data_IF_282301500598
#
_entry.id   IF_282301500598
#
_cell.length_a   1.000
_cell.length_b   1.000
_cell.length_c   1.000
_cell.angle_alpha   90.00
_cell.angle_beta   90.00
_cell.angle_gamma   90.00
#
_symmetry.space_group_name_H-M   'P 1'
#
loop_
_entity.id
_entity.type
_entity.pdbx_description
1 polymer ?
#
# COMPACT_ATOMS: atom_id res chain seq x y z
N UNK A 1 -12.82 -15.01 -19.23
CA UNK A 1 -13.48 -16.24 -18.54
C UNK A 1 -13.43 -16.87 -16.83
N UNK A 2 -12.19 -16.65 -16.37
CA UNK A 2 -11.41 -17.14 -15.05
C UNK A 2 -11.74 -16.00 -14.31
N UNK A 3 -10.96 -14.98 -14.60
CA UNK A 3 -11.74 -13.67 -13.90
C UNK A 3 -12.93 -13.00 -13.33
N UNK A 4 -13.45 -12.72 -14.28
CA UNK A 4 -14.76 -12.39 -13.44
C UNK A 4 -15.67 -13.05 -13.11
N UNK A 5 -15.37 -14.74 -12.78
CA UNK A 5 -15.83 -15.28 -12.14
C UNK A 5 -15.30 -15.53 -10.53
N UNK A 6 -14.26 -15.36 -10.48
CA UNK A 6 -13.64 -15.03 -9.35
C UNK A 6 -13.99 -13.48 -8.79
N UNK A 7 -14.28 -12.22 -9.38
CA UNK A 7 -15.13 -11.40 -8.75
C UNK A 7 -16.32 -11.56 -8.43
N UNK A 8 -17.35 -12.15 -9.45
CA UNK A 8 -18.75 -12.72 -8.66
C UNK A 8 -18.54 -13.14 -7.45
N UNK A 9 -17.86 -14.42 -8.07
CA UNK A 9 -17.68 -15.26 -6.36
C UNK A 9 -16.97 -14.37 -5.37
N UNK A 10 -16.37 -13.13 -5.53
CA UNK A 10 -16.25 -12.99 -4.06
C UNK A 10 -17.31 -11.78 -3.81
N UNK A 11 -17.93 -11.21 -4.58
CA UNK A 11 -18.83 -9.72 -4.30
C UNK A 11 -19.80 -10.53 -3.70
N UNK A 12 -20.16 -12.37 -4.20
CA UNK A 12 -21.40 -12.90 -3.34
C UNK A 12 -20.72 -13.45 -1.65
N UNK A 13 -19.26 -13.54 -1.69
CA UNK A 13 -19.05 -14.14 -0.54
C UNK A 13 -19.19 -12.81 0.42
N UNK A 14 -18.87 -11.45 0.17
CA UNK A 14 -18.65 -10.21 0.76
C UNK A 14 -20.13 -9.85 1.23
N UNK A 15 -21.40 -10.23 0.14
CA UNK A 15 -22.69 -10.13 1.03
C UNK A 15 -23.34 -11.03 1.61
N UNK A 16 -22.68 -12.29 2.03
CA UNK A 16 -23.12 -12.97 2.74
C UNK A 16 -22.37 -13.18 4.10
N UNK A 17 -21.14 -12.73 4.62
CA UNK A 17 -20.58 -12.83 5.57
C UNK A 17 -21.15 -11.63 6.19
N UNK A 18 -21.49 -12.25 7.64
CA UNK A 18 -21.17 -11.04 8.38
C UNK A 18 -19.67 -11.09 9.58
N UNK A 19 -19.38 -11.70 9.49
CA UNK A 19 -17.54 -11.36 10.10
C UNK A 19 -17.17 -10.48 9.86
N UNK A 20 -16.70 -9.53 10.06
CA UNK A 20 -15.84 -8.46 9.75
C UNK A 20 -14.39 -8.34 9.24
N UNK A 21 -13.86 -9.55 10.28
CA UNK A 21 -12.50 -9.93 9.47
C UNK A 21 -12.52 -10.71 8.68
N UNK A 22 -13.31 -11.44 8.39
CA UNK A 22 -13.57 -12.42 6.75
C UNK A 22 -14.32 -11.21 5.12
N UNK A 23 -14.69 -10.21 6.03
CA UNK A 23 -15.13 -9.51 5.23
C UNK A 23 -13.82 -8.43 3.85
N UNK A 24 -12.81 -7.91 5.55
CA UNK A 24 -11.77 -7.39 5.04
C UNK A 24 -10.71 -7.95 3.98
N UNK A 25 -10.19 -9.45 4.08
CA UNK A 25 -9.88 -10.37 3.68
C UNK A 25 -10.14 -10.44 2.17
N UNK A 26 -11.92 -10.49 2.10
CA UNK A 26 -12.17 -10.70 0.56
C UNK A 26 -12.19 -9.35 -0.02
N UNK A 27 -12.53 -8.17 0.78
CA UNK A 27 -12.37 -6.85 0.33
C UNK A 27 -11.08 -6.62 -0.52
N UNK A 28 -9.84 -6.89 0.15
CA UNK A 28 -9.25 -6.69 -0.21
C UNK A 28 -8.23 -7.24 -1.34
N UNK A 29 -8.72 -8.92 -1.29
CA UNK A 29 -8.51 -9.57 -2.63
C UNK A 29 -9.75 -8.92 -3.61
N UNK A 30 -10.90 -8.39 -3.78
CA UNK A 30 -11.24 -7.98 -4.52
C UNK A 30 -10.89 -6.82 -5.22
N UNK A 31 -10.30 -5.90 -3.95
CA UNK A 31 -9.56 -4.47 -4.82
C UNK A 31 -8.18 -4.88 -5.20
N UNK A 32 -7.34 -5.57 -5.23
CA UNK A 32 -6.26 -6.71 -5.28
C UNK A 32 -6.71 -6.62 -7.05
N UNK A 33 -7.74 -7.15 -7.13
CA UNK A 33 -8.64 -8.08 -8.53
C UNK A 33 -8.58 -7.18 -9.60
N UNK A 34 -9.21 -5.78 -8.84
CA UNK A 34 -9.40 -4.67 -10.05
C UNK A 34 -8.72 -3.83 -10.54
N UNK A 35 -7.29 -3.84 -9.25
CA UNK A 35 -6.13 -2.67 -9.89
C UNK A 35 -5.26 -4.07 -10.73
N UNK A 36 -5.25 -4.70 -10.54
CA UNK A 36 -4.65 -5.58 -11.51
C UNK A 36 -5.24 -5.61 -12.76
N UNK A 37 -6.77 -5.71 -12.95
CA UNK A 37 -7.65 -4.81 -14.00
C UNK A 37 -7.32 -3.67 -14.46
N UNK A 38 -7.30 -3.23 -14.11
CA UNK A 38 -6.80 -1.40 -14.41
C UNK A 38 -8.27 -0.60 -13.90
N UNK A 39 -8.98 -1.17 -13.39
CA UNK A 39 -10.34 -0.61 -12.96
C UNK A 39 -10.13 -0.04 -11.70
N UNK A 40 -9.24 1.39 -11.43
CA UNK A 40 -8.73 2.21 -10.54
C UNK A 40 -9.92 2.66 -9.44
N UNK A 41 -11.14 2.93 -10.05
CA UNK A 41 -12.45 3.28 -9.32
C UNK A 41 -12.72 2.03 -8.80
N UNK A 42 -13.19 1.15 -9.31
CA UNK A 42 -13.54 -0.20 -8.02
C UNK A 42 -12.80 -0.49 -7.44
N UNK A 43 -10.89 -0.35 -7.54
CA UNK A 43 -9.92 -0.57 -6.65
C UNK A 43 -10.38 0.40 -5.22
N UNK A 44 -10.13 1.61 -5.82
CA UNK A 44 -10.48 2.75 -4.39
C UNK A 44 -11.27 2.40 -3.71
N UNK A 45 -12.85 2.09 -4.37
CA UNK A 45 -13.90 1.75 -3.29
C UNK A 45 -13.71 0.63 -2.52
N UNK A 46 -12.92 -0.77 -3.26
CA UNK A 46 -12.56 -1.84 -2.17
C UNK A 46 -11.70 -1.51 -1.10
N UNK A 47 -10.74 -0.69 -1.29
CA UNK A 47 -9.63 -0.17 -0.51
C UNK A 47 -10.42 1.19 0.64
N UNK A 48 -11.18 1.95 0.39
CA UNK A 48 -11.91 2.44 1.48
C UNK A 48 -12.60 1.75 1.97
N UNK A 49 -13.61 0.74 1.40
CA UNK A 49 -14.21 -0.01 2.59
C UNK A 49 -13.08 -1.39 3.11
N UNK A 50 -12.26 -1.18 3.23
CA UNK A 50 -11.24 -1.95 3.68
C UNK A 50 -10.18 -0.84 4.55
N UNK A 51 -10.41 0.23 4.48
CA UNK A 51 -10.19 1.12 5.42
C UNK A 51 -10.89 1.27 6.92
N UNK A 52 -12.08 1.34 6.42
CA UNK A 52 -13.29 1.17 7.02
C UNK A 52 -13.31 0.06 8.28
N UNK A 53 -12.92 -1.27 7.80
CA UNK A 53 -13.31 -2.21 8.18
C UNK A 53 -12.16 -2.62 8.77
N UNK A 54 -11.10 -2.19 8.75
CA UNK A 54 -9.45 -2.37 9.52
C UNK A 54 -9.45 -1.67 10.58
N UNK A 55 -10.17 -0.17 10.60
CA UNK A 55 -10.25 0.88 11.64
C UNK A 55 -11.23 0.36 12.73
N UNK A 56 -12.14 -0.50 12.26
CA UNK A 56 -13.41 -0.87 13.22
C UNK A 56 -12.51 -2.30 14.02
N UNK A 57 -11.52 -3.23 13.27
CA UNK A 57 -10.88 -3.98 14.05
C UNK A 57 -9.70 -3.86 14.86
N UNK A 58 -9.30 -2.50 14.39
CA UNK A 58 -7.88 -1.64 14.93
C UNK A 58 -6.85 -2.96 14.55
N UNK A 59 -7.35 -3.42 13.03
CA UNK A 59 -5.94 -4.37 12.29
C UNK A 59 -5.22 -3.29 11.75
N UNK A 60 -3.75 -2.71 12.26
CA UNK A 60 -2.92 -1.87 11.71
C UNK A 60 -2.59 -2.13 10.77
N UNK A 61 -2.15 -3.33 10.51
CA UNK A 61 -1.73 -4.38 9.28
C UNK A 61 -2.69 -4.09 8.31
N UNK A 62 -3.67 -4.26 7.89
CA UNK A 62 -4.47 -4.22 6.75
C UNK A 62 -4.49 -2.74 6.66
N UNK A 63 -4.69 -1.61 7.51
CA UNK A 63 -5.14 -0.27 7.60
C UNK A 63 -3.97 -0.03 6.81
N UNK A 64 -2.53 -0.20 7.01
CA UNK A 64 -1.69 0.12 6.03
C UNK A 64 -1.46 0.07 4.53
N UNK A 65 -1.61 -1.64 4.62
CA UNK A 65 -1.95 -2.28 2.67
C UNK A 65 -3.20 -1.19 2.05
N UNK A 66 -4.36 -1.02 3.09
CA UNK A 66 -5.54 -0.46 1.94
C UNK A 66 -4.81 1.43 1.77
N UNK A 67 -4.44 1.99 2.99
CA UNK A 67 -3.39 3.41 2.36
C UNK A 67 -2.16 3.29 1.53
N UNK A 68 -1.42 2.31 1.34
CA UNK A 68 -0.50 2.24 0.68
C UNK A 68 -1.16 2.48 -0.86
N UNK A 69 -2.53 1.44 -1.03
CA UNK A 69 -2.92 1.06 -2.21
C UNK A 69 -3.82 2.47 -2.56
N UNK A 70 -4.52 3.08 -1.81
CA UNK A 70 -4.80 4.31 -2.21
C UNK A 70 -3.95 5.46 -2.11
N UNK A 71 -2.84 5.53 -1.50
CA UNK A 71 -1.67 6.70 -2.20
C UNK A 71 -1.06 5.99 -3.81
N UNK A 72 -1.20 5.20 -4.04
CA UNK A 72 -0.69 4.70 -5.60
C UNK A 72 -1.73 5.30 -6.51
N UNK A 73 -2.85 4.89 -6.33
CA UNK A 73 -3.82 5.26 -7.18
C UNK A 73 -4.23 6.79 -7.18
N UNK A 74 -3.94 7.71 -6.28
CA UNK A 74 -3.99 9.10 -6.39
C UNK A 74 -3.13 9.82 -6.68
N UNK A 75 -1.72 9.06 -6.80
CA UNK A 75 -0.73 9.60 -7.17
C UNK A 75 -0.95 8.96 -8.71
N UNK A 76 -0.83 8.22 -9.37
CA UNK A 76 -1.50 7.82 -10.81
C UNK A 76 -2.54 8.51 -11.49
N UNK A 77 -3.39 9.25 -10.50
CA UNK A 77 -4.11 9.90 -10.90
C UNK A 77 -4.28 11.54 -11.00
N UNK A 78 -2.49 11.94 -10.26
CA UNK A 78 -2.19 12.92 -10.21
C UNK A 78 -3.02 13.96 -8.94
N UNK A 79 -3.92 13.39 -8.08
CA UNK A 79 -4.08 13.85 -6.98
C UNK A 79 -3.38 14.21 -5.96
N UNK A 80 -2.69 15.09 -6.00
CA UNK A 80 -1.40 15.34 -4.94
C UNK A 80 -1.82 15.51 -3.29
N UNK A 81 -3.03 15.78 -3.19
CA UNK A 81 -3.70 16.25 -1.81
C UNK A 81 -4.08 14.41 -1.30
N UNK A 82 -4.52 14.16 -1.59
CA UNK A 82 -4.85 12.63 -1.49
C UNK A 82 -4.00 11.47 -1.42
N UNK A 83 -3.32 11.45 -2.29
CA UNK A 83 -1.60 10.35 -2.41
C UNK A 83 -0.55 11.03 -1.60
N UNK A 84 -0.71 12.36 -0.82
CA UNK A 84 0.29 12.43 0.12
C UNK A 84 -0.56 12.14 1.41
N UNK A 85 -1.79 12.31 1.42
CA UNK A 85 -2.30 12.21 3.13
C UNK A 85 -2.09 10.66 2.95
N UNK A 86 -2.64 10.03 2.12
CA UNK A 86 -2.48 8.12 2.25
C UNK A 86 -0.73 7.90 2.31
N UNK A 87 0.02 8.42 1.66
CA UNK A 87 1.17 7.74 1.86
C UNK A 87 1.30 8.49 3.49
N UNK A 88 1.15 9.21 3.70
CA UNK A 88 1.01 9.98 5.92
C UNK A 88 0.50 8.79 6.54
N UNK A 89 -0.35 8.12 5.94
CA UNK A 89 -1.67 7.37 6.72
C UNK A 89 -1.25 5.99 6.98
N UNK A 90 -0.19 5.76 5.44
CA UNK A 90 0.40 4.42 5.43
C UNK A 90 1.72 4.09 6.48
N UNK A 91 2.17 4.89 6.68
CA UNK A 91 3.33 5.13 6.97
C UNK A 91 2.96 5.15 8.60
N UNK A 92 1.96 5.90 9.26
CA UNK A 92 1.49 5.56 10.48
C UNK A 92 0.83 4.57 10.67
N UNK A 93 0.06 4.03 9.86
CA UNK A 93 -0.25 2.71 10.58
C UNK A 93 0.68 1.55 10.42
N UNK A 94 1.50 1.65 9.52
CA UNK A 94 2.57 0.84 9.36
C UNK A 94 3.54 1.02 10.66
N UNK A 95 3.88 1.71 11.26
CA UNK A 95 4.46 1.91 12.55
C UNK A 95 3.63 1.27 13.71
N UNK A 96 2.26 1.91 13.58
CA UNK A 96 1.07 1.23 14.40
C UNK A 96 0.94 -0.34 14.62
N UNK A 97 1.22 -1.25 13.66
CA UNK A 97 1.44 -2.76 13.02
C UNK A 97 3.11 -2.82 13.86
N UNK A 98 3.65 -2.83 13.71
CA UNK A 98 4.91 -2.86 14.33
C UNK A 98 5.90 -3.48 12.99
N UNK A 99 4.86 -3.35 11.95
CA UNK A 99 5.30 -4.13 10.70
C UNK A 99 6.96 -3.56 10.43
N UNK A 100 8.38 -4.21 10.43
CA UNK A 100 9.58 -3.63 9.82
C UNK A 100 9.28 -2.97 8.03
N UNK A 101 8.56 -4.36 7.72
CA UNK A 101 8.41 -4.11 5.93
C UNK A 101 7.44 -3.20 5.71
N UNK A 102 6.62 -3.07 6.37
CA UNK A 102 5.37 -1.67 5.83
C UNK A 102 6.14 -0.94 6.46
N UNK A 103 7.10 -0.26 7.50
CA UNK A 103 7.29 0.88 7.60
C UNK A 103 8.07 1.09 6.56
N UNK A 104 9.25 0.36 6.24
CA UNK A 104 10.66 0.56 4.79
C UNK A 104 9.90 0.76 4.02
N UNK A 105 8.42 -0.03 3.17
CA UNK A 105 7.90 0.45 2.35
C UNK A 105 7.00 1.48 1.88
N UNK A 106 6.84 1.97 3.36
CA UNK A 106 5.99 3.52 3.39
C UNK A 106 7.24 4.93 2.81
N UNK A 107 8.19 4.23 3.61
CA UNK A 107 9.44 5.02 3.00
C UNK A 107 9.73 5.17 1.61
N UNK A 108 9.92 3.88 1.25
CA UNK A 108 9.99 3.87 -0.75
C UNK A 108 8.80 4.39 -1.12
N UNK A 109 7.43 4.15 -0.80
CA UNK A 109 6.40 4.54 -1.55
C UNK A 109 6.08 6.03 -1.60
N UNK A 110 6.20 6.60 -0.42
CA UNK A 110 6.14 8.21 -0.60
C UNK A 110 7.24 8.70 -1.57
N UNK A 111 8.33 8.51 -1.75
CA UNK A 111 9.46 8.88 -2.88
C UNK A 111 8.59 8.37 -4.18
N UNK A 112 7.96 7.10 -4.47
CA UNK A 112 7.55 6.91 -5.72
C UNK A 112 6.54 7.75 -5.71
N UNK A 113 6.08 8.20 -5.13
CA UNK A 113 4.71 9.58 -5.21
C UNK A 113 4.84 10.51 -6.00
N UNK A 114 5.96 10.96 -4.81
CA UNK A 114 6.16 11.98 -5.56
C UNK A 114 7.17 12.26 -6.38
N UNK A 115 7.66 11.10 -7.16
CA UNK A 115 8.05 10.77 -8.56
C UNK A 115 6.85 10.78 -9.38
N UNK A 116 5.63 10.13 -9.18
CA UNK A 116 5.08 9.79 -9.94
C UNK A 116 4.32 11.48 -10.05
N UNK A 117 3.79 11.71 -9.05
CA UNK A 117 3.57 13.35 -9.26
C UNK A 117 4.18 14.13 -9.99
N UNK A 118 5.43 14.53 -9.68
CA UNK A 118 6.39 14.89 -10.71
C UNK A 118 6.33 14.54 -12.11
N UNK A 119 6.05 13.72 -12.61
CA UNK A 119 5.43 12.89 -13.81
C UNK A 119 4.39 13.66 -14.57
N UNK A 120 3.59 13.58 -13.40
CA UNK A 120 2.07 14.00 -13.70
C UNK A 120 2.30 15.58 -14.27
N UNK A 121 2.44 16.57 -12.81
CA UNK A 121 2.34 17.64 -12.99
C UNK A 121 3.05 19.27 -13.46
N UNK A 122 4.04 18.52 -14.69
CA UNK A 122 4.91 19.72 -15.24
C UNK A 122 6.12 19.82 -14.77
N UNK A 123 6.55 18.95 -13.77
CA UNK A 123 8.35 18.90 -13.35
C UNK A 123 8.53 19.72 -12.29
N UNK A 124 8.29 19.90 -11.13
CA UNK A 124 8.60 20.45 -10.42
C UNK A 124 9.67 19.90 -9.36
N UNK A 125 10.80 20.20 -9.61
CA UNK A 125 12.47 20.16 -9.15
C UNK A 125 12.42 19.30 -7.52
N UNK A 126 11.28 20.49 -6.68
CA UNK A 126 11.09 20.00 -5.13
C UNK A 126 10.31 18.59 -4.96
N UNK A 127 9.57 18.05 -5.87
CA UNK A 127 9.39 16.43 -6.02
C UNK A 127 10.73 15.82 -6.03
N UNK A 128 11.40 16.06 -6.57
CA UNK A 128 12.60 14.41 -7.20
C UNK A 128 13.54 15.01 -5.89
N UNK A 129 13.71 16.16 -5.30
CA UNK A 129 14.67 16.04 -4.30
C UNK A 129 13.58 15.81 -2.81
N UNK A 130 12.29 15.77 -2.54
CA UNK A 130 11.40 14.78 -1.74
C UNK A 130 11.53 13.51 -2.19
N UNK A 131 11.31 12.93 -3.36
CA UNK A 131 11.53 11.59 -3.81
C UNK A 131 12.92 10.98 -3.33
N UNK A 132 14.35 11.92 -3.28
CA UNK A 132 15.54 11.56 -3.39
C UNK A 132 15.65 11.25 -1.86
N UNK A 133 15.29 12.60 -1.02
CA UNK A 133 14.76 12.44 0.71
C UNK A 133 14.27 11.21 0.91
N UNK A 134 13.20 10.84 0.23
CA UNK A 134 12.35 9.78 0.99
C UNK A 134 13.01 8.27 0.76
N UNK A 135 13.83 8.11 -0.36
CA UNK A 135 14.68 7.02 -0.98
C UNK A 135 15.70 7.07 -0.17
N UNK A 136 16.66 7.93 0.65
CA UNK A 136 17.20 8.07 1.24
C UNK A 136 16.97 7.50 2.82
N UNK A 137 15.97 7.50 3.22
CA UNK A 137 14.99 7.27 4.62
C UNK A 137 14.62 6.01 4.65
N UNK A 138 14.54 5.49 3.39
CA UNK A 138 14.12 4.07 2.95
C UNK A 138 15.81 3.44 2.93
N UNK A 139 16.58 3.92 2.62
CA UNK A 139 17.63 2.80 2.57
C UNK A 139 18.32 2.88 3.82
N UNK A 140 18.77 4.28 4.51
CA UNK A 140 18.65 4.34 5.81
C UNK A 140 18.29 3.01 7.34
N UNK A 141 16.87 3.60 6.68
CA UNK A 141 16.05 2.17 7.68
C UNK A 141 16.23 0.67 7.33
N UNK A 142 16.85 0.49 6.17
CA UNK A 142 16.82 -0.72 5.80
C UNK A 142 18.07 -1.33 6.42
N UNK A 143 19.65 -0.14 6.37
CA UNK A 143 20.59 0.05 7.27
C UNK A 143 20.34 -0.54 8.71
N UNK A 144 19.54 -0.10 9.47
CA UNK A 144 18.99 0.07 10.77
C UNK A 144 18.67 -1.16 11.06
N UNK A 145 17.69 -1.68 10.28
CA UNK A 145 16.17 -2.70 10.95
C UNK A 145 15.98 -3.54 9.84
N UNK A 146 16.97 -3.86 8.72
CA UNK A 146 16.88 -4.61 7.84
C UNK A 146 16.56 -6.20 8.18
N UNK A 147 17.43 -6.43 9.69
CA UNK A 147 18.00 -7.43 10.03
C UNK A 147 16.06 -8.14 10.41
N UNK A 148 15.60 -7.52 11.01
CA UNK A 148 13.91 -7.25 11.57
C UNK A 148 13.31 -8.21 10.50
N UNK A 149 13.29 -6.86 9.07
CA UNK A 149 12.46 -7.54 8.21
C UNK A 149 13.05 -9.14 7.70
N UNK A 150 14.58 -9.19 7.82
CA UNK A 150 15.12 -10.64 7.27
C UNK A 150 14.29 -11.76 8.16
N UNK A 151 14.36 -11.56 9.19
CA UNK A 151 13.97 -12.72 10.33
C UNK A 151 12.69 -12.93 10.00
N UNK A 152 11.75 -11.78 9.64
CA UNK A 152 10.40 -12.47 9.03
C UNK A 152 10.12 -12.84 7.70
N UNK A 153 9.85 -14.24 8.38
CA UNK A 153 9.86 -15.19 6.64
C UNK A 153 8.65 -15.13 5.86
N UNK A 154 7.72 -14.49 6.05
CA UNK A 154 6.57 -14.13 5.68
C UNK A 154 6.77 -12.43 5.01
N UNK A 155 7.38 -11.69 5.40
CA UNK A 155 7.81 -10.78 4.87
C UNK A 155 8.72 -10.76 3.26
N UNK A 156 9.53 -11.59 4.20
CA UNK A 156 10.73 -12.06 2.55
C UNK A 156 10.22 -12.77 1.79
N UNK A 157 9.11 -13.88 2.00
CA UNK A 157 8.16 -14.22 0.66
C UNK A 157 7.63 -13.30 -0.09
N UNK A 158 7.08 -12.69 0.63
CA UNK A 158 5.85 -11.39 -0.21
C UNK A 158 6.90 -10.28 -0.56
N UNK A 159 7.69 -9.62 -0.15
CA UNK A 159 8.99 -8.36 -0.76
C UNK A 159 9.99 -8.43 -0.75
N UNK A 160 10.26 -9.79 -0.68
CA UNK A 160 12.22 -9.82 -0.39
C UNK A 160 12.74 -9.35 0.82
N UNK A 161 14.02 -10.16 0.93
CA UNK A 161 14.57 -9.54 1.98
C UNK A 161 15.44 -8.19 2.00
N UNK A 162 15.69 -7.46 3.18
CA UNK A 162 16.47 -6.44 3.04
C UNK A 162 17.59 -6.29 2.24
N UNK A 163 18.15 -6.78 1.56
CA UNK A 163 19.58 -6.87 0.47
C UNK A 163 18.94 -6.66 -0.60
N UNK A 164 17.48 -7.49 -1.17
CA UNK A 164 17.00 -7.38 -2.73
C UNK A 164 16.30 -5.83 -2.62
N UNK A 165 15.55 -5.57 -1.28
CA UNK A 165 15.13 -4.33 -1.34
C UNK A 165 15.76 -3.28 -1.50
N UNK A 166 17.06 -3.10 -1.18
CA UNK A 166 18.01 -2.10 -1.00
C UNK A 166 18.67 -2.32 -2.79
N UNK A 167 18.72 -2.96 -3.09
CA UNK A 167 19.05 -3.37 -5.06
C UNK A 167 17.67 -2.36 -5.75
N UNK A 168 16.37 -2.65 -5.21
CA UNK A 168 15.65 -1.92 -6.03
C UNK A 168 14.96 -0.64 -5.38
N UNK A 169 16.08 0.25 -4.78
CA UNK A 169 16.11 1.71 -4.14
C UNK A 169 16.78 2.31 -5.03
#
# INVERSE_FOLDING_TARGET
>A
MRKRRREEELRKEISRTTDETKQLDLVNELGDLYRIDGDLEAARNCYKRAVQLATNLRNHLDLSFAHRALSEICAEEGDRREALEHASLFRQTAQRSGSHSQIQLSLHVTGWVYEKLHMQQSHNTDDLEEALSWGLKSIDYLKKFGHRIDTDKKAVRVGGDSARRKAGL
#
